data_IF_148158614433
#
_entry.id   IF_148158614433
#
_cell.length_a   1.000
_cell.length_b   1.000
_cell.length_c   1.000
_cell.angle_alpha   90.00
_cell.angle_beta   90.00
_cell.angle_gamma   90.00
#
_symmetry.space_group_name_H-M   'P 1'
#
loop_
_entity.id
_entity.type
_entity.pdbx_description
1 polymer ?
#
# COMPACT_ATOMS: atom_id res chain seq x y z
N UNK A 1 1.55 -27.55 4.71
CA UNK A 1 2.81 -26.96 4.65
C UNK A 1 3.57 -26.46 4.10
N UNK A 2 3.23 -24.57 4.27
CA UNK A 2 3.48 -23.62 2.96
C UNK A 2 5.09 -23.98 2.75
N UNK A 3 5.88 -24.45 1.89
CA UNK A 3 6.57 -24.07 1.73
C UNK A 3 7.80 -22.49 1.84
N UNK A 4 8.93 -22.26 2.04
CA UNK A 4 9.11 -21.41 2.36
C UNK A 4 10.76 -21.25 1.45
N UNK A 5 10.66 -20.22 0.41
CA UNK A 5 12.04 -19.83 -0.12
C UNK A 5 12.43 -18.53 -0.45
N UNK A 6 14.07 -18.70 0.13
CA UNK A 6 14.51 -17.67 0.61
C UNK A 6 14.99 -16.88 -1.07
N UNK A 7 14.99 -15.75 -0.95
CA UNK A 7 15.63 -14.86 -1.57
C UNK A 7 16.83 -14.00 -1.21
N UNK A 8 18.28 -14.26 -1.21
CA UNK A 8 19.38 -13.64 -0.45
C UNK A 8 20.48 -12.87 -1.46
N UNK A 9 20.22 -11.83 -1.57
CA UNK A 9 21.71 -11.26 -1.80
C UNK A 9 22.95 -11.88 -0.40
N UNK A 10 23.55 -11.84 -1.42
CA UNK A 10 24.96 -12.13 -0.39
C UNK A 10 26.01 -11.19 -0.24
N UNK A 11 26.54 -11.13 0.68
CA UNK A 11 27.78 -9.74 1.12
C UNK A 11 28.80 -10.12 2.13
N UNK A 12 29.80 -9.51 1.84
CA UNK A 12 31.25 -9.74 3.28
C UNK A 12 30.79 -10.25 4.51
N UNK A 13 29.70 -10.35 4.91
CA UNK A 13 29.66 -11.03 6.47
C UNK A 13 28.78 -12.56 6.20
N UNK A 14 28.52 -12.64 5.08
CA UNK A 14 28.19 -14.23 4.65
C UNK A 14 29.46 -15.17 4.55
N UNK A 15 29.36 -16.51 4.45
CA UNK A 15 28.45 -17.28 5.45
C UNK A 15 28.39 -17.15 6.74
N UNK A 16 30.06 -16.89 7.52
CA UNK A 16 30.00 -15.97 8.51
C UNK A 16 31.27 -15.22 8.60
N UNK A 17 30.76 -14.37 9.97
CA UNK A 17 32.09 -13.38 10.32
C UNK A 17 32.03 -13.35 11.70
N UNK A 18 33.29 -13.46 12.15
CA UNK A 18 32.92 -13.49 13.54
C UNK A 18 32.81 -14.00 14.53
N UNK A 19 32.94 -15.65 14.07
CA UNK A 19 32.18 -17.09 14.79
C UNK A 19 30.72 -16.60 14.96
N UNK A 20 30.17 -16.02 13.74
CA UNK A 20 28.57 -16.21 14.15
C UNK A 20 27.73 -16.14 12.74
N UNK A 21 26.93 -16.81 12.62
CA UNK A 21 26.31 -16.75 11.39
C UNK A 21 26.15 -15.44 10.61
N UNK A 22 26.17 -15.29 9.56
CA UNK A 22 25.92 -14.41 8.31
C UNK A 22 24.68 -14.20 8.39
N UNK A 23 24.02 -13.08 7.62
CA UNK A 23 22.31 -13.13 7.41
C UNK A 23 21.99 -13.89 6.79
N UNK A 24 22.26 -14.70 5.79
CA UNK A 24 21.95 -15.67 5.28
C UNK A 24 21.48 -16.95 5.74
N UNK A 25 23.09 -17.58 6.37
CA UNK A 25 22.76 -18.61 7.38
C UNK A 25 22.12 -18.49 8.34
N UNK A 26 21.64 -17.59 8.84
CA UNK A 26 21.18 -17.13 10.52
C UNK A 26 20.06 -16.93 9.30
N UNK A 27 19.43 -16.95 8.60
CA UNK A 27 18.09 -17.25 8.05
C UNK A 27 17.27 -18.35 8.04
N UNK A 28 18.50 -19.55 7.10
CA UNK A 28 18.19 -20.78 7.16
C UNK A 28 17.84 -21.62 8.16
N UNK A 29 18.88 -21.16 9.07
CA UNK A 29 18.87 -21.35 10.32
C UNK A 29 17.65 -21.81 11.07
N UNK A 30 16.81 -20.58 11.24
CA UNK A 30 15.74 -20.51 11.68
C UNK A 30 14.56 -20.83 10.80
N UNK A 31 14.44 -20.81 10.23
CA UNK A 31 13.25 -20.55 9.01
C UNK A 31 13.54 -22.26 7.58
N UNK A 32 14.62 -22.77 7.49
CA UNK A 32 14.88 -23.69 7.26
C UNK A 32 14.09 -23.87 5.59
N UNK A 33 14.13 -23.08 4.61
CA UNK A 33 13.98 -23.01 3.14
C UNK A 33 13.95 -24.32 2.73
N UNK A 34 13.24 -24.71 1.75
CA UNK A 34 13.11 -25.72 0.85
C UNK A 34 14.11 -25.70 -0.72
N UNK A 35 13.81 -24.45 -0.47
CA UNK A 35 15.18 -23.77 -2.09
C UNK A 35 15.68 -21.85 -1.39
N UNK A 36 16.56 -21.83 -1.93
CA UNK A 36 17.07 -20.74 -1.53
C UNK A 36 18.10 -20.13 -2.88
N UNK A 37 17.48 -18.98 -3.30
CA UNK A 37 18.15 -17.99 -4.38
C UNK A 37 19.27 -17.26 -3.84
N UNK A 38 20.46 -17.65 -4.26
CA UNK A 38 21.81 -16.91 -4.11
C UNK A 38 21.87 -15.74 -4.74
N UNK A 39 22.08 -14.63 -4.87
CA UNK A 39 22.13 -13.28 -5.96
C UNK A 39 23.55 -12.28 -5.56
N UNK A 40 24.35 -12.67 -6.20
CA UNK A 40 26.03 -12.57 -6.18
C UNK A 40 26.38 -11.74 -7.16
N UNK A 41 26.63 -10.17 -6.13
CA UNK A 41 27.46 -9.47 -6.93
C UNK A 41 29.00 -10.18 -7.98
N UNK A 42 29.86 -9.23 -8.93
CA UNK A 42 31.00 -9.61 -9.11
C UNK A 42 32.24 -10.31 -7.79
N UNK A 43 31.92 -9.40 -7.29
CA UNK A 43 32.85 -10.00 -6.27
C UNK A 43 32.16 -11.25 -5.25
N UNK A 44 31.34 -11.29 -4.92
CA UNK A 44 30.62 -12.30 -4.41
C UNK A 44 30.81 -14.20 -5.27
N UNK A 45 30.96 -13.49 -6.47
CA UNK A 45 31.00 -14.69 -7.52
C UNK A 45 32.59 -15.31 -7.48
N UNK A 46 33.36 -14.38 -7.18
CA UNK A 46 34.66 -14.55 -7.56
C UNK A 46 35.31 -15.60 -6.24
N UNK A 47 34.42 -15.04 -5.01
CA UNK A 47 34.92 -15.99 -4.16
C UNK A 47 34.18 -17.06 -3.92
N UNK A 48 32.73 -16.74 -4.22
CA UNK A 48 32.22 -18.37 -4.54
C UNK A 48 32.90 -19.24 -5.34
N UNK A 49 33.96 -18.81 -7.02
CA UNK A 49 34.37 -19.47 -7.54
C UNK A 49 35.49 -20.12 -6.92
N UNK A 50 36.00 -19.68 -5.51
CA UNK A 50 37.76 -20.36 -5.00
C UNK A 50 37.01 -21.37 -4.40
N UNK A 51 36.05 -21.95 -3.77
CA UNK A 51 35.79 -23.04 -2.30
C UNK A 51 33.97 -23.40 -2.76
N UNK A 52 32.87 -22.76 -2.82
CA UNK A 52 31.97 -22.85 -2.97
C UNK A 52 31.50 -22.97 -1.81
N UNK A 53 32.43 -21.47 -1.10
CA UNK A 53 31.95 -21.57 0.37
C UNK A 53 29.92 -21.36 1.03
N UNK A 54 29.71 -20.46 0.22
CA UNK A 54 27.93 -20.10 0.40
C UNK A 54 27.47 -21.18 0.51
N UNK A 55 26.91 -22.19 -0.67
CA UNK A 55 26.59 -23.67 -0.63
C UNK A 55 27.07 -24.43 0.48
N UNK A 56 28.58 -24.50 0.11
CA UNK A 56 29.02 -26.06 1.25
C UNK A 56 28.64 -25.28 2.79
N UNK A 57 28.92 -24.27 3.10
CA UNK A 57 28.57 -23.81 4.69
C UNK A 57 26.74 -24.52 4.75
N UNK A 58 25.88 -24.04 3.89
CA UNK A 58 24.51 -24.41 4.42
C UNK A 58 24.19 -25.61 4.39
N UNK A 59 25.17 -26.39 2.86
CA UNK A 59 25.33 -27.94 3.71
C UNK A 59 25.36 -28.53 4.54
N UNK A 60 26.53 -27.86 5.55
CA UNK A 60 26.78 -28.34 6.32
C UNK A 60 25.78 -27.97 7.84
N UNK A 61 25.07 -26.72 7.15
CA UNK A 61 23.80 -26.54 7.74
C UNK A 61 22.79 -27.67 7.85
N UNK A 62 22.55 -27.96 6.79
CA UNK A 62 21.00 -29.14 6.52
C UNK A 62 21.71 -29.80 7.21
N UNK A 63 22.45 -30.90 6.87
CA UNK A 63 23.41 -31.57 7.68
C UNK A 63 23.11 -31.93 8.86
N UNK A 64 23.58 -30.92 9.97
CA UNK A 64 23.39 -30.55 11.23
C UNK A 64 22.13 -30.32 11.76
N UNK A 65 21.13 -30.05 11.25
CA UNK A 65 19.65 -29.56 11.31
C UNK A 65 18.74 -30.64 10.53
N UNK A 66 19.23 -31.53 10.05
CA UNK A 66 18.66 -32.42 9.48
C UNK A 66 17.11 -31.13 8.67
N UNK A 67 17.58 -31.00 7.84
CA UNK A 67 16.61 -30.70 6.51
C UNK A 67 17.07 -30.53 5.31
N UNK A 68 16.64 -29.91 3.76
CA UNK A 68 17.11 -30.37 2.86
C UNK A 68 16.63 -28.37 2.01
N UNK A 69 18.06 -27.88 1.33
CA UNK A 69 17.17 -26.66 0.62
C UNK A 69 18.03 -27.04 -0.60
N UNK A 70 17.48 -27.14 -1.62
CA UNK A 70 18.11 -26.32 -2.99
C UNK A 70 18.56 -25.19 -3.34
N UNK A 71 19.48 -24.91 -3.94
CA UNK A 71 20.22 -23.77 -3.88
C UNK A 71 20.55 -23.10 -5.77
N UNK A 72 20.20 -22.19 -5.45
CA UNK A 72 20.52 -21.63 -6.88
C UNK A 72 20.92 -20.30 -7.05
N UNK A 73 21.82 -20.17 -8.02
CA UNK A 73 23.03 -19.12 -8.23
C UNK A 73 22.12 -17.94 -9.05
N UNK A 74 21.88 -16.56 -8.81
CA UNK A 74 21.82 -15.98 -9.46
C UNK A 74 23.08 -14.88 -9.60
N UNK A 75 24.03 -15.09 -10.44
CA UNK A 75 25.01 -14.64 -10.67
C UNK A 75 24.94 -13.36 -11.42
N UNK A 76 25.72 -12.31 -11.14
CA UNK A 76 26.09 -11.15 -11.58
C UNK A 76 27.25 -10.49 -11.74
N UNK A 77 28.12 -11.24 -12.49
CA UNK A 77 29.28 -10.49 -13.26
C UNK A 77 29.74 -9.25 -13.20
N UNK A 78 28.98 -8.91 -14.12
CA UNK A 78 28.70 -7.28 -14.90
C UNK A 78 28.21 -6.10 -13.49
N UNK A 79 28.36 -6.86 -12.20
CA UNK A 79 27.60 -5.96 -11.04
C UNK A 79 29.30 -5.70 -10.21
N UNK A 80 29.94 -4.53 -11.40
CA UNK A 80 30.93 -3.66 -10.61
C UNK A 80 30.53 -2.40 -9.72
N UNK A 81 30.49 -2.73 -8.17
CA UNK A 81 29.87 -1.67 -7.67
C UNK A 81 29.63 -0.40 -8.12
N UNK A 82 28.54 -0.91 -8.43
CA UNK A 82 27.31 0.09 -8.89
C UNK A 82 27.04 1.29 -8.13
N UNK A 83 27.44 2.46 -8.10
CA UNK A 83 26.94 3.25 -7.23
C UNK A 83 24.95 3.74 -7.90
N UNK A 84 24.32 2.68 -9.19
CA UNK A 84 23.70 3.23 -9.63
C UNK A 84 22.32 2.10 -8.63
N UNK A 85 21.28 3.34 -7.96
CA UNK A 85 20.01 2.49 -7.17
C UNK A 85 19.41 1.99 -8.20
N UNK A 86 19.37 2.42 -9.60
CA UNK A 86 18.30 2.03 -10.32
C UNK A 86 18.08 0.86 -10.85
N UNK A 87 19.42 0.47 -11.34
CA UNK A 87 19.71 -0.79 -11.30
C UNK A 87 19.41 -2.54 -10.79
N UNK A 88 19.68 -1.84 -9.55
CA UNK A 88 19.76 -2.32 -8.36
C UNK A 88 17.66 -3.22 -8.42
N UNK A 89 17.06 -1.85 -8.36
CA UNK A 89 15.58 -2.01 -8.17
C UNK A 89 14.82 -2.64 -9.46
N UNK A 90 15.37 -2.02 -10.68
CA UNK A 90 15.14 -3.02 -11.71
C UNK A 90 15.00 -4.38 -11.95
N UNK A 91 16.23 -4.40 -11.61
CA UNK A 91 16.83 -6.57 -11.13
C UNK A 91 16.11 -7.33 -10.41
N UNK A 92 16.16 -6.45 -9.31
CA UNK A 92 15.70 -6.97 -8.33
C UNK A 92 13.98 -7.67 -8.69
N UNK A 93 13.03 -6.49 -9.02
CA UNK A 93 11.78 -6.45 -9.55
C UNK A 93 11.65 -7.34 -10.75
N UNK A 94 12.36 -7.80 -11.45
CA UNK A 94 12.45 -9.11 -12.04
C UNK A 94 12.92 -9.60 -11.80
N UNK A 95 14.17 -10.24 -10.89
CA UNK A 95 14.24 -11.31 -10.13
C UNK A 95 13.32 -12.12 -9.09
N UNK A 96 12.49 -11.26 -8.25
CA UNK A 96 11.57 -11.28 -7.32
C UNK A 96 10.27 -12.28 -8.06
N UNK A 97 10.07 -11.46 -9.12
CA UNK A 97 8.46 -11.51 -10.03
C UNK A 97 9.01 -13.32 -10.82
N UNK A 98 10.13 -13.59 -11.48
CA UNK A 98 10.92 -14.85 -11.79
C UNK A 98 10.57 -15.72 -10.27
N UNK A 99 10.81 -15.60 -9.23
CA UNK A 99 10.98 -16.27 -8.46
C UNK A 99 9.54 -17.04 -8.02
N UNK A 100 8.63 -15.58 -7.29
CA UNK A 100 7.48 -15.77 -7.20
C UNK A 100 6.42 -16.68 -8.35
N UNK A 101 6.47 -16.78 -9.75
CA UNK A 101 6.16 -17.42 -10.81
C UNK A 101 6.62 -18.72 -10.31
N UNK A 102 8.05 -18.94 -10.29
CA UNK A 102 8.45 -20.31 -10.23
C UNK A 102 8.14 -20.84 -8.72
N UNK A 103 7.92 -20.68 -7.90
CA UNK A 103 7.73 -20.84 -6.01
C UNK A 103 6.04 -20.62 -6.30
N UNK A 104 4.68 -20.39 -7.12
CA UNK A 104 3.90 -20.53 -6.99
C UNK A 104 2.74 -21.60 -5.52
N UNK A 105 2.50 -20.38 -4.95
CA UNK A 105 2.23 -21.05 -3.24
C UNK A 105 2.79 -21.03 -2.70
N UNK A 106 4.28 -20.76 -2.52
CA UNK A 106 4.78 -20.64 -1.25
C UNK A 106 4.92 -19.62 -1.02
N UNK A 107 5.81 -19.34 0.35
CA UNK A 107 6.43 -17.85 0.69
C UNK A 107 7.30 -17.90 0.60
N UNK A 108 7.57 -16.62 0.06
CA UNK A 108 8.76 -16.15 -0.22
C UNK A 108 9.60 -15.17 0.82
N UNK A 109 10.66 -15.39 1.35
CA UNK A 109 11.39 -14.76 2.47
C UNK A 109 12.21 -14.12 1.70
N UNK A 110 12.50 -12.47 2.03
CA UNK A 110 13.95 -11.64 1.48
C UNK A 110 14.68 -11.60 2.81
N UNK A 111 16.01 -11.78 2.57
CA UNK A 111 17.04 -11.38 3.09
C UNK A 111 17.47 -9.66 2.96
N UNK A 112 17.12 -9.31 4.32
CA UNK A 112 16.96 -7.59 3.94
C UNK A 112 18.60 -7.19 4.58
N UNK A 113 19.76 -8.18 4.76
CA UNK A 113 20.37 -8.06 5.98
C UNK A 113 22.13 -8.06 5.40
N UNK A 114 21.98 -8.56 3.94
CA UNK A 114 22.57 -9.40 2.95
C UNK A 114 23.29 -8.37 2.09
N UNK A 115 24.47 -8.03 1.00
CA UNK A 115 24.53 -7.42 -0.03
C UNK A 115 25.27 -5.81 0.56
N UNK A 116 25.37 -5.16 -0.35
CA UNK A 116 26.03 -3.57 0.05
C UNK A 116 24.89 -3.43 0.67
N UNK A 117 24.79 -1.87 1.22
CA UNK A 117 23.55 -0.81 1.67
C UNK A 117 22.53 -0.30 0.31
N UNK A 118 22.99 -0.21 -0.83
CA UNK A 118 22.35 0.13 -1.73
C UNK A 118 21.44 -0.66 -2.21
N UNK A 119 22.09 -2.17 -2.04
CA UNK A 119 21.05 -3.48 -2.43
C UNK A 119 20.29 -3.77 -1.64
N UNK A 120 20.57 -3.50 -0.20
CA UNK A 120 19.37 -3.57 1.13
C UNK A 120 18.65 -2.51 0.98
N UNK A 121 18.80 -1.53 0.30
CA UNK A 121 17.65 -0.05 0.39
C UNK A 121 16.76 -0.28 -0.98
N UNK A 122 17.70 -0.80 -2.05
CA UNK A 122 16.30 -1.18 -3.14
C UNK A 122 15.41 -2.27 -3.28
N UNK A 123 15.97 -3.27 -2.34
CA UNK A 123 15.15 -4.20 -1.89
C UNK A 123 14.38 -4.71 -0.84
N UNK A 124 14.37 -3.21 0.15
CA UNK A 124 13.33 -3.04 1.42
C UNK A 124 11.97 -2.39 0.08
N UNK A 125 13.07 -1.29 -0.46
CA UNK A 125 12.01 -0.53 -1.35
C UNK A 125 10.86 -1.31 -2.26
N UNK A 126 11.43 -2.40 -3.59
CA UNK A 126 10.98 -3.00 -4.11
C UNK A 126 10.05 -4.43 -3.40
N UNK A 127 10.57 -4.70 -2.05
CA UNK A 127 9.45 -5.72 -1.48
C UNK A 127 8.50 -5.16 -0.66
N UNK A 128 8.41 -3.95 -0.28
CA UNK A 128 7.50 -2.89 0.18
C UNK A 128 7.04 -2.92 -0.93
N UNK A 129 7.02 -2.42 -1.57
CA UNK A 129 5.91 -2.35 -3.05
C UNK A 129 5.29 -2.91 -3.88
N UNK A 130 5.96 -4.37 -3.73
CA UNK A 130 5.47 -5.36 -4.39
C UNK A 130 3.87 -5.69 -4.08
N UNK A 131 3.06 -5.77 -4.80
CA UNK A 131 1.86 -6.32 -4.77
C UNK A 131 1.81 -8.26 -4.21
N UNK A 132 2.86 -8.71 -4.31
CA UNK A 132 2.72 -9.96 -4.42
C UNK A 132 3.38 -10.15 -2.28
N UNK A 133 2.84 -11.25 -1.61
CA UNK A 133 3.03 -11.46 -0.15
C UNK A 133 4.46 -12.19 0.19
N UNK A 134 5.53 -10.97 0.26
CA UNK A 134 6.59 -11.17 0.33
C UNK A 134 7.11 -11.05 1.76
N UNK A 135 7.69 -11.92 2.87
CA UNK A 135 8.22 -11.87 3.98
C UNK A 135 9.54 -11.12 4.18
N UNK A 136 9.51 -9.95 4.43
CA UNK A 136 11.06 -9.47 4.71
C UNK A 136 11.26 -9.89 6.26
N UNK A 137 12.83 -10.40 5.49
CA UNK A 137 13.42 -10.99 7.32
C UNK A 137 15.04 -9.49 7.17
N UNK A 138 15.01 -9.29 8.83
CA UNK A 138 16.11 -9.14 8.84
C UNK A 138 17.25 -9.06 10.13
N UNK A 139 18.10 -9.60 9.86
CA UNK A 139 19.24 -10.34 11.20
C UNK A 139 19.90 -8.87 11.73
N UNK A 140 20.19 -8.79 12.74
CA UNK A 140 20.68 -7.70 13.80
C UNK A 140 22.07 -8.44 13.83
N UNK A 141 23.28 -8.04 13.91
CA UNK A 141 24.78 -7.92 13.95
C UNK A 141 24.66 -8.68 15.21
N UNK A 142 25.78 -9.76 15.40
CA UNK A 142 25.84 -10.37 16.80
C UNK A 142 26.35 -9.12 17.85
N UNK A 143 27.15 -8.36 17.56
CA UNK A 143 27.93 -7.02 18.10
C UNK A 143 26.65 -5.85 18.61
N UNK A 144 25.65 -6.06 18.34
CA UNK A 144 24.34 -5.19 18.33
C UNK A 144 24.90 -3.61 17.67
N UNK A 145 26.02 -3.44 16.83
CA UNK A 145 26.74 -2.46 16.39
C UNK A 145 27.75 -2.81 14.65
N UNK A 146 28.28 -1.76 14.60
CA UNK A 146 28.86 -2.31 13.46
C UNK A 146 30.41 -3.05 13.32
N UNK A 147 30.02 -4.47 12.93
CA UNK A 147 31.00 -5.53 12.86
C UNK A 147 32.69 -5.06 12.35
N UNK A 148 33.79 -5.24 13.63
CA UNK A 148 35.31 -4.60 13.87
C UNK A 148 35.69 -5.95 12.90
N UNK A 149 35.53 -7.35 12.46
CA UNK A 149 36.10 -8.33 12.11
C UNK A 149 36.22 -8.07 10.74
N UNK A 150 37.51 -9.02 10.47
CA UNK A 150 37.51 -9.10 9.65
C UNK A 150 36.13 -9.26 7.87
N UNK A 151 35.98 -8.79 7.17
CA UNK A 151 35.43 -9.40 6.20
C UNK A 151 35.40 -10.79 5.48
N UNK A 152 34.43 -11.79 5.32
CA UNK A 152 34.62 -12.43 4.24
C UNK A 152 35.43 -12.01 2.99
N UNK A 153 36.60 -12.94 2.71
CA UNK A 153 37.51 -12.53 1.28
C UNK A 153 38.16 -14.12 0.91
N UNK A 154 39.38 -13.54 -0.02
CA UNK A 154 40.03 -14.56 -0.46
C UNK A 154 40.53 -15.81 0.42
N UNK A 155 40.66 -14.93 1.91
CA UNK A 155 41.56 -16.33 2.61
C UNK A 155 40.67 -16.64 3.64
N UNK A 156 39.71 -16.97 3.33
CA UNK A 156 38.13 -17.34 4.35
C UNK A 156 38.35 -19.25 3.84
N UNK A 157 38.89 -19.70 5.44
CA UNK A 157 38.92 -20.97 6.31
C UNK A 157 37.15 -21.34 6.01
N UNK A 158 36.40 -22.12 5.03
CA UNK A 158 35.09 -22.84 5.28
C UNK A 158 35.24 -23.62 6.79
N UNK A 159 36.28 -24.58 6.77
CA UNK A 159 36.32 -25.66 7.72
C UNK A 159 36.48 -25.26 8.90
N UNK A 160 37.20 -23.86 9.41
CA UNK A 160 37.32 -23.37 10.61
C UNK A 160 36.72 -22.68 10.92
N UNK A 161 36.21 -21.86 9.98
CA UNK A 161 34.77 -21.01 10.15
C UNK A 161 33.72 -21.99 11.03
N UNK A 162 33.36 -23.16 10.23
CA UNK A 162 32.21 -23.79 10.68
C UNK A 162 32.81 -24.35 12.23
N UNK A 163 33.95 -24.93 12.17
CA UNK A 163 34.17 -25.46 13.81
C UNK A 163 33.99 -24.46 14.70
N UNK A 164 34.66 -23.40 14.52
CA UNK A 164 34.65 -21.98 14.88
C UNK A 164 32.83 -21.50 15.76
N UNK A 165 32.49 -21.30 14.46
CA UNK A 165 30.75 -20.92 14.16
C UNK A 165 29.88 -20.99 15.92
N UNK A 166 30.15 -20.74 16.66
CA UNK A 166 29.23 -20.37 18.84
C UNK A 166 27.89 -20.65 17.86
N UNK A 167 27.43 -19.76 16.56
CA UNK A 167 25.36 -20.19 16.25
C UNK A 167 25.76 -22.21 16.45
N UNK A 168 26.79 -22.60 16.32
CA UNK A 168 26.33 -23.90 16.17
C UNK A 168 26.21 -24.72 17.01
N UNK A 169 26.13 -24.09 18.50
CA UNK A 169 25.62 -24.74 20.05
C UNK A 169 24.34 -23.75 20.49
N UNK A 170 23.34 -24.94 21.34
CA UNK A 170 22.59 -23.86 21.08
C UNK A 170 22.73 -22.87 22.66
N UNK A 171 23.50 -23.39 23.84
CA UNK A 171 23.78 -22.26 24.23
C UNK A 171 24.27 -21.26 24.22
N UNK A 172 25.33 -20.70 23.25
CA UNK A 172 25.21 -19.41 22.61
C UNK A 172 25.01 -19.12 21.40
N UNK A 173 23.50 -19.85 20.86
CA UNK A 173 22.96 -19.49 20.00
C UNK A 173 21.50 -18.18 20.11
N UNK A 174 21.42 -17.33 19.77
CA UNK A 174 20.44 -16.08 19.85
C UNK A 174 19.84 -16.03 18.37
N UNK A 175 18.61 -15.97 18.52
CA UNK A 175 17.26 -15.95 17.33
C UNK A 175 17.29 -13.76 17.02
N UNK A 176 18.16 -13.60 16.39
CA UNK A 176 18.60 -12.15 15.53
C UNK A 176 17.61 -11.86 14.10
N UNK A 177 17.02 -12.81 13.92
CA UNK A 177 15.80 -12.54 13.07
C UNK A 177 14.81 -11.75 13.50
N UNK A 178 14.04 -10.54 12.85
CA UNK A 178 13.01 -10.01 12.82
C UNK A 178 12.26 -9.87 11.64
N UNK A 179 11.05 -9.58 11.79
CA UNK A 179 9.95 -9.32 10.17
C UNK A 179 10.25 -7.86 10.39
N UNK A 180 10.32 -7.53 9.15
CA UNK A 180 10.48 -5.81 8.78
C UNK A 180 9.21 -5.59 8.63
N UNK A 181 8.32 -4.74 9.04
CA UNK A 181 7.44 -4.04 8.73
C UNK A 181 7.67 -2.75 7.72
N UNK A 182 7.15 -1.81 6.70
CA UNK A 182 7.46 -0.77 6.32
C UNK A 182 5.96 -0.23 6.20
N UNK A 183 5.27 -0.40 7.49
CA UNK A 183 4.00 -0.04 7.46
C UNK A 183 3.77 2.10 7.19
N UNK A 184 4.72 2.57 7.76
CA UNK A 184 5.14 3.73 7.85
C UNK A 184 5.66 3.96 6.09
N UNK A 185 6.56 3.61 5.63
CA UNK A 185 6.49 3.71 4.05
C UNK A 185 5.24 3.50 3.50
N UNK A 186 4.49 2.14 3.60
CA UNK A 186 3.37 1.96 3.41
C UNK A 186 1.89 2.84 3.27
N UNK A 187 2.04 3.75 4.50
CA UNK A 187 0.87 4.56 4.91
C UNK A 187 1.10 6.18 3.98
N UNK A 188 2.32 6.26 4.03
CA UNK A 188 2.77 7.90 3.51
C UNK A 188 2.62 7.67 1.46
N UNK A 189 2.76 6.42 1.08
CA UNK A 189 2.31 6.38 -0.31
C UNK A 189 0.98 6.23 -0.36
N UNK A 190 -0.08 5.68 0.64
CA UNK A 190 -1.54 5.58 0.71
C UNK A 190 -1.98 6.99 0.74
N UNK A 191 -1.56 7.58 1.57
CA UNK A 191 -1.96 9.10 1.73
C UNK A 191 -1.94 10.01 0.77
N UNK A 192 -1.10 9.79 -0.06
CA UNK A 192 -0.75 10.45 -1.40
C UNK A 192 -1.91 10.01 -2.34
N UNK A 193 -1.93 8.76 -2.68
CA UNK A 193 -3.32 7.84 -3.16
C UNK A 193 -4.57 8.20 -2.36
N UNK A 194 -4.87 8.41 -1.58
CA UNK A 194 -5.99 9.04 -0.91
C UNK A 194 -6.56 10.29 -1.71
N UNK A 195 -5.54 11.34 -1.30
CA UNK A 195 -5.61 13.21 -1.87
C UNK A 195 -5.86 13.04 -3.30
N UNK A 196 -5.05 12.02 -4.38
CA UNK A 196 -5.47 11.79 -5.74
C UNK A 196 -7.06 11.49 -5.83
N UNK A 197 -7.67 10.57 -5.09
CA UNK A 197 -8.58 10.11 -5.37
C UNK A 197 -9.57 11.37 -4.65
N UNK A 198 -9.83 11.82 -3.75
CA UNK A 198 -10.39 12.96 -3.27
C UNK A 198 -10.36 14.35 -4.03
N UNK A 199 -9.05 14.75 -4.66
CA UNK A 199 -9.29 15.58 -5.98
C UNK A 199 -9.83 14.87 -6.97
N UNK A 200 -10.80 13.60 -7.38
CA UNK A 200 -11.25 13.93 -8.38
C UNK A 200 -12.51 12.95 -7.72
N UNK A 201 -12.81 13.38 -6.86
CA UNK A 201 -14.17 13.29 -6.03
C UNK A 201 -14.49 11.64 -6.29
N UNK A 202 -13.41 10.87 -5.66
CA UNK A 202 -13.84 9.12 -5.84
C UNK A 202 -13.50 9.23 -3.84
N UNK A 203 -14.54 9.78 -3.19
CA UNK A 203 -14.43 9.17 -1.67
C UNK A 203 -14.56 7.71 -1.84
N UNK A 204 -15.25 6.80 -2.17
CA UNK A 204 -15.44 5.63 -2.21
C UNK A 204 -13.90 4.79 -1.82
N UNK A 205 -12.82 5.41 -3.09
CA UNK A 205 -11.82 4.39 -3.56
C UNK A 205 -11.28 4.94 -2.25
N UNK A 206 -10.92 6.33 -2.21
CA UNK A 206 -10.56 7.15 -0.75
C UNK A 206 -10.64 6.20 0.63
N UNK A 207 -11.97 6.12 1.19
CA UNK A 207 -12.48 5.40 1.88
C UNK A 207 -11.72 3.85 2.19
N UNK A 208 -11.47 3.13 0.65
CA UNK A 208 -11.06 1.81 0.40
C UNK A 208 -9.78 1.84 1.14
N UNK A 209 -8.95 2.80 0.47
CA UNK A 209 -7.27 2.88 0.64
C UNK A 209 -7.13 3.18 2.21
N UNK A 210 -7.83 4.23 2.87
CA UNK A 210 -7.31 4.53 4.28
C UNK A 210 -8.14 3.47 5.13
N UNK A 211 -8.86 2.48 5.21
CA UNK A 211 -9.37 0.88 5.79
C UNK A 211 -7.77 0.61 6.12
N UNK A 212 -7.26 0.66 4.80
CA UNK A 212 -5.76 -0.28 4.78
C UNK A 212 -5.10 -0.21 5.84
N UNK A 213 -5.24 1.30 6.07
CA UNK A 213 -3.97 1.95 6.83
C UNK A 213 -4.74 2.68 8.01
N UNK A 214 -5.66 2.09 8.89
CA UNK A 214 -6.84 3.05 9.74
C UNK A 214 -5.69 2.96 10.87
N UNK A 215 -4.64 2.97 11.18
CA UNK A 215 -4.20 3.03 12.09
C UNK A 215 -2.92 4.45 12.13
N UNK A 216 -2.68 4.96 10.81
CA UNK A 216 -2.12 5.85 10.40
C UNK A 216 -3.14 6.82 9.53
N UNK A 217 -4.32 6.58 9.55
CA UNK A 217 -5.02 7.84 9.33
C UNK A 217 -5.61 9.09 10.31
N UNK A 218 -5.41 10.23 10.26
CA UNK A 218 -5.70 10.89 11.55
C UNK A 218 -7.51 11.03 11.10
N UNK A 219 -8.22 11.16 12.64
CA UNK A 219 -9.62 10.80 12.78
C UNK A 219 -10.19 11.82 12.31
N UNK A 220 -9.93 13.02 12.14
CA UNK A 220 -10.30 14.35 11.75
C UNK A 220 -10.61 14.10 9.95
N UNK A 221 -9.63 13.87 9.60
CA UNK A 221 -8.99 13.66 8.04
C UNK A 221 -10.45 12.01 7.60
N UNK A 222 -10.22 11.21 8.29
CA UNK A 222 -11.06 10.36 8.17
C UNK A 222 -12.22 10.67 7.94
N UNK A 223 -13.09 11.43 8.92
CA UNK A 223 -14.52 11.98 9.33
C UNK A 223 -14.70 13.06 8.10
N UNK A 224 -14.07 13.44 7.35
CA UNK A 224 -14.11 14.21 6.26
C UNK A 224 -14.44 13.85 5.06
N UNK A 225 -13.29 12.49 4.87
CA UNK A 225 -13.85 11.33 3.89
C UNK A 225 -14.88 11.05 3.50
N UNK A 226 -15.08 10.46 4.97
CA UNK A 226 -16.72 9.78 4.78
C UNK A 226 -17.79 11.46 4.60
N UNK A 227 -17.63 12.34 5.11
CA UNK A 227 -18.42 13.33 4.81
C UNK A 227 -18.46 13.85 3.28
N UNK A 228 -17.22 13.89 3.12
CA UNK A 228 -17.50 13.93 1.67
C UNK A 228 -18.37 12.98 0.50
N UNK A 229 -18.01 11.64 0.91
CA UNK A 229 -18.94 10.72 0.30
C UNK A 229 -20.40 10.62 0.62
N UNK A 230 -20.86 10.94 1.98
CA UNK A 230 -21.94 11.25 1.87
C UNK A 230 -22.59 12.66 1.54
N UNK A 231 -21.56 13.39 1.67
CA UNK A 231 -22.08 14.77 0.43
C UNK A 231 -22.70 14.31 -0.77
N UNK A 232 -21.62 13.76 -1.46
CA UNK A 232 -21.48 13.10 -2.80
C UNK A 232 -22.63 12.46 -3.44
N UNK A 233 -23.72 11.45 -2.36
CA UNK A 233 -24.43 11.00 -2.18
C UNK A 233 -26.17 11.39 -2.04
N UNK A 234 -25.87 12.83 -1.62
CA UNK A 234 -26.77 13.52 -0.78
C UNK A 234 -27.41 13.50 0.30
N UNK A 235 -26.64 12.74 0.87
CA UNK A 235 -27.39 12.07 2.71
C UNK A 235 -26.49 13.58 3.28
N UNK A 236 -26.92 14.77 3.05
CA UNK A 236 -26.67 16.11 4.13
C UNK A 236 -26.33 15.83 5.20
N UNK A 237 -27.38 15.43 6.19
CA UNK A 237 -27.35 14.92 7.15
C UNK A 237 -26.30 13.79 8.10
N UNK A 238 -25.71 13.24 7.33
CA UNK A 238 -24.61 12.64 7.88
C UNK A 238 -23.24 13.25 7.33
N UNK A 239 -23.38 13.79 6.42
CA UNK A 239 -22.19 14.60 5.55
C UNK A 239 -21.65 15.71 6.64
N UNK A 240 -22.89 16.69 7.81
CA UNK A 240 -23.03 17.91 7.97
C UNK A 240 -22.24 17.23 9.23
N UNK A 241 -22.90 16.17 9.74
CA UNK A 241 -22.78 15.58 11.35
C UNK A 241 -21.51 14.98 11.46
N UNK A 242 -20.67 14.21 10.34
CA UNK A 242 -19.48 14.07 10.01
C UNK A 242 -18.39 14.97 10.30
N UNK A 243 -18.50 15.88 9.35
CA UNK A 243 -17.77 17.44 8.77
C UNK A 243 -17.80 17.77 10.52
N UNK A 244 -18.70 18.10 11.00
CA UNK A 244 -18.50 18.77 12.50
C UNK A 244 -18.01 17.94 13.29
N UNK A 245 -18.23 16.92 13.71
CA UNK A 245 -16.91 16.10 14.06
C UNK A 245 -15.77 15.95 14.16
N UNK A 246 -15.07 16.73 12.76
CA UNK A 246 -13.89 16.75 12.97
C UNK A 246 -13.74 18.26 12.79
N UNK A 247 -14.73 19.14 13.27
CA UNK A 247 -14.54 20.80 13.21
C UNK A 247 -14.88 21.45 12.08
N UNK A 248 -15.40 21.25 11.04
CA UNK A 248 -15.33 21.68 9.81
C UNK A 248 -17.00 21.87 9.50
N UNK A 249 -17.05 23.20 9.22
CA UNK A 249 -18.11 23.46 8.61
C UNK A 249 -18.32 23.33 7.03
N UNK A 250 -19.22 22.10 6.89
CA UNK A 250 -19.34 21.67 5.41
C UNK A 250 -20.29 22.56 4.30
N UNK A 251 -21.11 23.06 5.34
CA UNK A 251 -22.42 23.51 4.06
C UNK A 251 -21.94 25.22 3.85
N UNK A 252 -22.09 25.70 2.54
CA UNK A 252 -22.02 27.06 2.49
C UNK A 252 -23.19 27.50 2.63
N UNK A 253 -24.44 27.08 2.66
CA UNK A 253 -25.11 28.06 2.79
C UNK A 253 -26.46 27.02 3.85
N UNK A 254 -27.07 28.06 4.73
CA UNK A 254 -27.70 27.52 5.96
C UNK A 254 -29.25 27.40 5.70
N UNK A 255 -29.82 27.06 6.57
CA UNK A 255 -30.83 27.04 6.99
C UNK A 255 -32.23 27.86 7.76
N UNK A 256 -31.28 29.28 8.42
CA UNK A 256 -31.48 30.10 9.02
C UNK A 256 -32.28 31.00 7.82
N UNK A 257 -31.28 31.02 6.25
CA UNK A 257 -31.58 32.31 5.64
C UNK A 257 -31.92 31.62 4.21
N UNK A 258 -32.08 30.20 4.02
CA UNK A 258 -32.78 29.74 2.23
C UNK A 258 -33.56 28.48 3.07
N UNK A 259 -34.52 28.44 1.90
CA UNK A 259 -35.66 27.33 2.19
C UNK A 259 -34.99 26.12 1.93
N UNK A 260 -35.87 25.00 2.26
CA UNK A 260 -34.81 23.34 2.21
C UNK A 260 -34.45 23.19 0.90
N UNK A 261 -36.03 23.50 -0.03
CA UNK A 261 -35.35 23.42 -1.61
C UNK A 261 -34.69 24.62 -2.13
N UNK A 262 -34.54 25.35 -1.67
CA UNK A 262 -33.06 25.98 -1.91
C UNK A 262 -31.54 25.53 -1.49
N UNK A 263 -31.91 24.36 0.11
CA UNK A 263 -30.54 23.80 0.31
C UNK A 263 -30.47 22.97 -0.65
N UNK A 264 -31.39 22.21 -0.92
CA UNK A 264 -31.90 20.96 -2.12
C UNK A 264 -31.29 21.28 -3.62
N UNK A 265 -31.40 22.13 -3.98
CA UNK A 265 -31.48 22.56 -5.23
C UNK A 265 -29.57 23.17 -5.38
N UNK A 266 -29.29 23.82 -4.68
CA UNK A 266 -27.96 24.37 -4.51
C UNK A 266 -27.09 23.00 -4.17
N UNK A 267 -26.79 21.94 -3.51
CA UNK A 267 -26.14 20.61 -3.08
C UNK A 267 -26.25 19.84 -4.80
N UNK A 268 -27.22 20.03 -5.12
CA UNK A 268 -27.69 19.25 -6.58
C UNK A 268 -26.71 20.04 -7.34
N UNK A 269 -26.73 21.43 -7.75
CA UNK A 269 -26.36 21.74 -8.83
C UNK A 269 -24.67 21.52 -8.44
N UNK A 270 -24.09 21.73 -7.21
CA UNK A 270 -22.59 20.99 -6.84
C UNK A 270 -22.38 19.93 -7.55
N UNK A 271 -23.39 18.85 -7.36
CA UNK A 271 -23.14 17.25 -7.56
C UNK A 271 -23.29 17.43 -9.06
N UNK A 272 -24.25 18.05 -9.78
CA UNK A 272 -24.15 18.41 -11.10
C UNK A 272 -22.49 18.98 -11.81
N UNK A 273 -21.87 19.61 -11.03
CA UNK A 273 -20.92 20.14 -11.46
C UNK A 273 -19.35 19.27 -11.40
N UNK A 274 -19.36 18.13 -10.52
CA UNK A 274 -18.89 17.40 -10.23
C UNK A 274 -19.08 15.79 -11.39
N UNK A 275 -20.33 16.09 -11.66
CA UNK A 275 -20.41 15.16 -12.87
C UNK A 275 -19.87 15.66 -14.24
N UNK A 276 -20.00 16.71 -14.74
CA UNK A 276 -19.60 17.37 -15.42
C UNK A 276 -17.78 17.61 -15.16
N UNK A 277 -17.24 18.06 -14.32
CA UNK A 277 -15.66 17.44 -14.31
C UNK A 277 -15.31 16.10 -14.19
N UNK A 278 -16.19 15.26 -13.97
CA UNK A 278 -15.49 13.86 -13.99
C UNK A 278 -15.96 12.41 -15.51
N UNK A 279 -16.56 13.75 -16.54
CA UNK A 279 -17.26 13.74 -18.37
C UNK A 279 -18.34 12.46 -17.42
N UNK A 280 -19.26 12.40 -16.84
CA UNK A 280 -20.19 11.73 -17.30
C UNK A 280 -21.50 12.41 -17.43
N UNK A 281 -21.29 13.07 -18.81
CA UNK A 281 -22.38 13.85 -19.52
C UNK A 281 -23.64 13.34 -19.70
N UNK A 282 -23.97 11.91 -19.77
CA UNK A 282 -25.17 11.52 -20.01
C UNK A 282 -25.95 11.78 -18.81
N UNK A 283 -25.52 11.26 -17.56
CA UNK A 283 -26.15 11.46 -15.92
C UNK A 283 -26.47 12.96 -15.94
N UNK A 284 -25.25 13.76 -16.37
CA UNK A 284 -25.04 15.26 -16.25
C UNK A 284 -26.60 16.00 -17.15
N UNK A 285 -26.97 15.71 -17.85
CA UNK A 285 -28.03 16.23 -19.10
C UNK A 285 -29.63 16.06 -18.80
N UNK A 286 -29.21 14.10 -18.13
CA UNK A 286 -30.42 13.84 -17.38
C UNK A 286 -30.97 14.63 -16.20
N UNK A 287 -29.92 15.10 -15.41
CA UNK A 287 -30.42 15.96 -14.62
C UNK A 287 -30.25 17.45 -14.37
N UNK A 288 -29.95 17.99 -15.53
CA UNK A 288 -30.38 19.10 -15.73
C UNK A 288 -31.68 19.44 -15.32
N UNK A 289 -32.55 19.12 -16.24
CA UNK A 289 -34.15 19.42 -16.20
C UNK A 289 -34.87 19.44 -15.20
N UNK A 290 -34.24 18.46 -14.08
CA UNK A 290 -35.80 18.49 -12.59
C UNK A 290 -35.13 19.42 -11.70
N UNK A 291 -33.58 20.28 -11.75
CA UNK A 291 -32.68 21.17 -11.17
C UNK A 291 -33.24 22.91 -12.03
N UNK A 292 -33.47 22.56 -13.03
CA UNK A 292 -33.99 23.70 -13.57
C UNK A 292 -35.43 23.93 -13.26
N UNK A 293 -36.72 23.12 -13.51
CA UNK A 293 -37.22 22.69 -12.98
C UNK A 293 -37.74 23.87 -11.17
N UNK A 294 -36.71 22.97 -10.58
CA UNK A 294 -36.48 23.99 -8.97
C UNK A 294 -36.34 25.00 -9.29
N UNK A 295 -35.01 25.52 -9.91
CA UNK A 295 -34.63 26.47 -9.82
C UNK A 295 -35.75 27.87 -10.34
N UNK A 296 -36.69 27.28 -11.39
CA UNK A 296 -37.96 28.54 -11.56
C UNK A 296 -38.87 28.07 -10.88
N UNK A 297 -38.81 27.35 -10.07
CA UNK A 297 -40.12 27.65 -8.90
C UNK A 297 -39.51 28.40 -7.84
N UNK A 298 -38.21 28.29 -7.17
CA UNK A 298 -37.52 28.84 -6.53
C UNK A 298 -37.88 30.73 -7.01
N UNK A 299 -37.16 31.05 -8.25
CA UNK A 299 -37.75 32.24 -8.64
C UNK A 299 -38.92 32.80 -8.84
N UNK A 300 -40.00 32.02 -9.20
CA UNK A 300 -41.47 32.86 -9.06
C UNK A 300 -41.58 33.18 -8.15
N UNK A 301 -42.06 32.46 -6.92
CA UNK A 301 -41.85 32.28 -5.44
C UNK A 301 -41.08 33.49 -5.35
N UNK A 302 -39.39 33.79 -5.28
CA UNK A 302 -38.63 34.65 -4.93
C UNK A 302 -39.03 36.16 -4.94
N UNK A 303 -39.02 36.12 -6.45
CA UNK A 303 -39.05 37.45 -7.47
C UNK A 303 -40.35 37.98 -7.93
N UNK A 304 -41.10 36.70 -7.99
CA UNK A 304 -42.09 37.30 -8.50
C UNK A 304 -43.70 37.02 -7.68
N UNK A 305 -43.13 36.51 -6.40
CA UNK A 305 -44.33 36.62 -5.25
C UNK A 305 -45.15 35.49 -5.65
N UNK A 306 -45.26 34.62 -6.87
CA UNK A 306 -45.73 33.14 -7.15
C UNK A 306 -45.55 31.85 -6.55
N UNK A 307 -46.37 31.79 -5.61
CA UNK A 307 -46.20 30.34 -5.43
C UNK A 307 -46.94 29.24 -6.45
N UNK A 308 -46.00 28.66 -6.53
CA UNK A 308 -46.69 27.71 -8.07
C UNK A 308 -47.02 26.43 -7.07
N UNK A 309 -46.71 26.29 -5.80
CA UNK A 309 -46.86 24.98 -5.64
C UNK A 309 -48.57 24.47 -5.00
N UNK A 310 -48.95 25.78 -5.13
CA UNK A 310 -50.55 26.50 -4.93
C UNK A 310 -51.33 26.17 -6.23
N UNK A 311 -50.69 26.13 -7.05
CA UNK A 311 -51.43 25.15 -8.68
C UNK A 311 -51.20 23.91 -8.66
N UNK A 312 -50.86 23.15 -8.04
CA UNK A 312 -50.66 21.95 -7.83
C UNK A 312 -51.95 20.76 -7.61
N UNK A 313 -51.84 19.96 -8.55
CA UNK A 313 -53.16 19.03 -8.43
C UNK A 313 -52.15 17.56 -8.12
N UNK A 314 -52.94 16.98 -6.52
CA UNK A 314 -51.73 15.82 -6.46
C UNK A 314 -52.63 14.39 -6.82
N UNK A 315 -53.93 14.77 -7.43
CA UNK A 315 -54.56 13.78 -8.25
C UNK A 315 -53.88 12.52 -9.00
N UNK A 316 -54.25 10.99 -8.29
CA UNK A 316 -53.90 10.00 -8.90
C UNK A 316 -53.11 9.05 -7.88
N UNK A 317 -52.48 7.89 -8.64
CA UNK A 317 -52.06 6.91 -7.83
C UNK A 317 -50.30 7.40 -7.69
N UNK A 318 -49.50 8.35 -7.97
CA UNK A 318 -48.69 8.87 -8.10
C UNK A 318 -48.61 10.02 -6.77
N UNK A 319 -48.82 10.35 -5.97
CA UNK A 319 -48.61 11.75 -4.69
C UNK A 319 -47.33 12.47 -5.11
N UNK A 320 -46.20 11.64 -5.53
CA UNK A 320 -44.87 11.99 -5.79
C UNK A 320 -44.48 13.11 -7.10
N UNK A 321 -45.09 13.17 -7.93
CA UNK A 321 -45.53 13.69 -8.87
C UNK A 321 -46.67 14.76 -9.49
N UNK A 322 -46.78 15.65 -8.45
CA UNK A 322 -47.82 16.71 -8.79
C UNK A 322 -47.63 17.25 -10.01
N UNK A 323 -48.83 17.99 -10.52
CA UNK A 323 -48.92 18.95 -11.80
C UNK A 323 -50.18 19.88 -11.91
N UNK A 324 -49.33 21.02 -12.67
CA UNK A 324 -50.22 21.90 -12.55
C UNK A 324 -51.62 22.15 -13.28
N UNK A 325 -52.52 22.39 -12.25
CA UNK A 325 -53.58 22.15 -12.49
C UNK A 325 -54.40 23.78 -13.16
N UNK A 326 -55.13 23.23 -14.59
CA UNK A 326 -55.97 24.66 -15.08
C UNK A 326 -56.72 24.92 -13.97
N UNK A 327 -57.44 24.14 -13.27
CA UNK A 327 -58.57 24.85 -11.62
C UNK A 327 -58.24 25.26 -11.03
N UNK A 328 -57.07 25.58 -10.36
CA UNK A 328 -56.88 26.09 -9.95
C UNK A 328 -55.65 27.43 -9.71
N UNK A 329 -55.11 27.32 -11.33
CA UNK A 329 -55.01 28.20 -11.94
C UNK A 329 -55.88 29.98 -12.04
N UNK A 330 -55.06 31.23 -11.54
CA UNK A 330 -55.79 32.37 -11.64
C UNK A 330 -56.79 32.44 -13.12
N UNK A 331 -58.26 32.29 -13.19
CA UNK A 331 -59.10 32.38 -14.21
C UNK A 331 -58.56 33.42 -15.02
N UNK A 332 -57.72 34.86 -14.75
CA UNK A 332 -57.22 35.37 -15.96
C UNK A 332 -55.67 34.83 -16.58
N UNK A 333 -55.68 33.83 -16.03
CA UNK A 333 -54.15 33.11 -16.64
C UNK A 333 -54.68 32.19 -17.80
#
# INVERSE_FOLDING_TARGET
MDNLVLFSPIGHSDPTRGFRDGSFIHICRIYKPQKVYLYMSKEMCDYDDLDNRYEIFLQKLCQKLAFNCDVIKIRRPDLIRVNDFEAFYGDFTKTIEQIVRENQGDTILLNLSSGTPQMKSALKIVSTLSSYPLMQVQVSTPVKGANTDKPVGEEYDLELEWELNEDNHSETFENRCAISKSENLVAQISHEVISKHVMVYDYKAAITVAQSIKDFIDPRMNSLIYAGYHRKILDIGKAEMLARSAGYDLLPIKSKYYSEKAMVCFEFILLLEIKQKMGELADFTRAISPVLTDLFELYLMNKCGIDIEKYYSYEGKNKNHPKLSRKLLPPDL
#
